data_IF_525447322343
#
_entry.id   IF_525447322343
#
_cell.length_a   1.000
_cell.length_b   1.000
_cell.length_c   1.000
_cell.angle_alpha   90.00
_cell.angle_beta   90.00
_cell.angle_gamma   90.00
#
_symmetry.space_group_name_H-M   'P 1'
#
loop_
_entity.id
_entity.type
_entity.pdbx_description
1 polymer ?
#
# COMPACT_ATOMS: atom_id res chain seq x y z
N UNK A 1 30.26 -37.92 36.58
CA UNK A 1 30.65 -38.18 35.90
C UNK A 1 31.01 -37.36 34.92
N UNK A 2 32.71 -37.15 34.90
CA UNK A 2 33.42 -37.22 33.50
C UNK A 2 33.01 -36.81 32.25
N UNK A 3 33.59 -35.83 31.71
CA UNK A 3 34.12 -34.89 30.57
C UNK A 3 34.07 -36.15 29.29
N UNK A 4 33.36 -35.74 28.21
CA UNK A 4 34.62 -35.32 27.35
C UNK A 4 34.35 -34.43 25.48
N UNK A 5 34.94 -33.47 24.96
CA UNK A 5 34.94 -33.19 24.08
C UNK A 5 35.52 -34.07 22.76
N UNK A 6 34.77 -34.05 21.76
CA UNK A 6 36.00 -34.61 20.66
C UNK A 6 36.70 -33.56 20.04
N UNK A 7 37.61 -34.15 19.61
CA UNK A 7 38.22 -32.98 18.61
C UNK A 7 38.95 -34.10 17.67
N UNK A 8 39.11 -33.87 16.29
CA UNK A 8 39.60 -34.24 14.92
C UNK A 8 40.28 -33.57 14.64
N UNK A 9 41.67 -33.79 14.92
CA UNK A 9 43.17 -33.69 13.98
C UNK A 9 43.10 -34.61 13.26
N UNK A 10 43.25 -34.18 12.05
CA UNK A 10 43.96 -34.72 10.84
C UNK A 10 45.24 -33.91 10.46
N UNK A 11 46.23 -34.76 9.83
CA UNK A 11 47.63 -34.38 9.99
C UNK A 11 48.31 -34.16 8.80
N UNK A 12 49.59 -33.45 9.05
CA UNK A 12 50.55 -32.53 8.51
C UNK A 12 50.65 -33.62 7.25
N UNK A 13 50.62 -33.30 5.66
CA UNK A 13 51.91 -33.88 5.29
C UNK A 13 52.59 -32.36 4.51
N UNK A 14 54.07 -32.25 4.19
CA UNK A 14 54.99 -31.29 3.85
C UNK A 14 55.62 -31.49 2.58
N UNK A 15 55.81 -30.82 1.16
CA UNK A 15 56.77 -30.88 0.06
C UNK A 15 56.23 -29.81 -0.34
N UNK A 16 57.00 -28.42 -0.16
CA UNK A 16 58.09 -27.94 -1.31
C UNK A 16 57.96 -28.14 -2.76
N UNK A 17 57.62 -27.18 -3.60
CA UNK A 17 58.57 -27.06 -4.54
C UNK A 17 59.02 -25.37 -4.84
N UNK A 18 59.61 -25.19 -5.25
CA UNK A 18 60.79 -24.15 -4.83
C UNK A 18 60.75 -23.88 -6.29
N UNK A 19 60.19 -22.34 -7.22
CA UNK A 19 59.86 -21.96 -8.16
C UNK A 19 60.09 -20.61 -8.35
N UNK A 20 61.56 -19.87 -8.37
CA UNK A 20 61.76 -18.26 -8.50
C UNK A 20 61.19 -18.09 -9.83
N UNK A 21 60.15 -17.15 -9.97
CA UNK A 21 60.34 -16.28 -11.70
C UNK A 21 59.93 -14.78 -10.88
N UNK A 22 60.91 -14.27 -11.91
CA UNK A 22 61.60 -12.72 -11.49
C UNK A 22 60.29 -11.94 -12.29
N UNK A 23 60.07 -11.04 -11.65
CA UNK A 23 60.13 -9.33 -11.99
C UNK A 23 58.93 -9.17 -13.51
N UNK A 24 57.87 -8.06 -12.95
CA UNK A 24 57.25 -7.61 -13.59
C UNK A 24 56.59 -6.62 -13.16
N UNK A 25 56.98 -5.46 -12.54
CA UNK A 25 56.52 -4.10 -12.07
C UNK A 25 55.25 -3.86 -13.20
N UNK A 26 54.46 -3.78 -13.08
CA UNK A 26 53.17 -3.36 -13.56
C UNK A 26 52.37 -2.44 -12.81
N UNK A 27 52.41 -1.21 -13.51
CA UNK A 27 52.29 0.19 -13.18
C UNK A 27 50.63 -0.05 -12.70
N UNK A 28 50.22 0.44 -11.52
CA UNK A 28 49.41 1.11 -10.89
C UNK A 28 48.63 1.55 -11.94
N UNK A 29 47.34 1.13 -12.70
CA UNK A 29 46.66 2.09 -13.22
C UNK A 29 45.65 2.34 -12.19
N UNK A 30 45.62 3.67 -11.79
CA UNK A 30 44.42 3.69 -11.20
C UNK A 30 43.22 3.85 -11.78
N UNK A 31 41.99 2.42 -11.99
CA UNK A 31 41.02 3.52 -12.56
C UNK A 31 40.10 4.04 -11.10
N UNK A 32 40.57 5.73 -11.45
CA UNK A 32 38.93 5.92 -10.82
C UNK A 32 38.24 5.49 -11.93
N UNK A 33 37.26 4.41 -11.33
CA UNK A 33 36.14 4.79 -11.79
C UNK A 33 35.05 6.13 -11.08
N UNK A 34 35.27 6.71 -11.72
CA UNK A 34 34.27 8.40 -12.17
C UNK A 34 32.73 7.49 -12.01
N UNK A 35 32.79 6.90 -10.86
CA UNK A 35 31.08 6.96 -10.44
C UNK A 35 30.26 8.17 -11.00
N UNK A 36 30.19 8.23 -12.32
CA UNK A 36 29.04 8.90 -12.87
C UNK A 36 28.08 8.49 -11.72
N UNK A 37 27.42 9.73 -10.64
CA UNK A 37 26.60 9.61 -9.65
C UNK A 37 25.37 9.16 -10.85
N UNK A 38 24.99 8.00 -10.64
CA UNK A 38 23.67 7.44 -11.13
C UNK A 38 22.50 8.16 -11.31
N UNK A 39 21.96 8.51 -12.51
CA UNK A 39 21.35 9.92 -12.71
C UNK A 39 19.90 9.09 -12.01
N UNK A 40 19.22 10.14 -10.68
CA UNK A 40 17.92 9.07 -10.16
C UNK A 40 16.79 9.01 -11.01
N UNK A 41 16.63 8.16 -12.17
CA UNK A 41 15.66 8.47 -13.19
C UNK A 41 14.44 7.54 -11.84
N UNK A 42 13.48 8.01 -11.88
CA UNK A 42 12.51 8.16 -11.43
C UNK A 42 11.36 7.07 -12.61
N UNK A 43 11.25 5.73 -12.31
CA UNK A 43 10.68 4.93 -13.15
C UNK A 43 9.28 4.96 -12.82
N UNK A 44 8.35 3.50 -13.89
CA UNK A 44 7.39 3.42 -13.72
C UNK A 44 7.18 2.29 -13.11
N UNK A 45 7.84 1.99 -12.62
CA UNK A 45 7.87 0.50 -11.52
C UNK A 45 8.94 1.01 -10.62
N UNK A 46 9.08 2.15 -10.16
CA UNK A 46 9.28 2.75 -8.81
C UNK A 46 7.38 3.20 -8.48
N UNK A 47 6.63 3.93 -9.49
CA UNK A 47 5.51 4.40 -9.45
C UNK A 47 4.63 2.68 -9.08
N UNK A 48 5.09 2.00 -9.44
CA UNK A 48 3.68 0.56 -9.50
C UNK A 48 4.37 0.32 -7.99
N UNK A 49 5.57 0.06 -7.48
CA UNK A 49 5.50 -0.04 -6.12
C UNK A 49 4.61 0.36 -5.30
N UNK A 50 4.64 1.68 -5.14
CA UNK A 50 4.22 3.21 -4.71
C UNK A 50 2.54 2.73 -4.26
N UNK A 51 1.91 2.89 -5.81
CA UNK A 51 0.76 2.40 -6.00
C UNK A 51 0.09 1.06 -4.98
N UNK A 52 0.99 0.03 -5.74
CA UNK A 52 0.81 -1.36 -4.44
C UNK A 52 0.71 -0.84 -3.07
N UNK A 53 1.51 -0.51 -2.72
CA UNK A 53 1.89 0.06 -0.94
C UNK A 53 0.52 0.82 -0.60
N UNK A 54 0.14 1.59 -1.35
CA UNK A 54 -1.12 2.43 -0.83
C UNK A 54 -2.87 2.01 -1.34
N UNK A 55 -3.05 0.35 -2.13
CA UNK A 55 -3.67 0.00 -2.47
C UNK A 55 -4.06 -1.43 -1.60
N UNK A 56 -3.39 -2.00 -1.42
CA UNK A 56 -3.30 -3.09 -0.41
C UNK A 56 -4.12 -3.75 0.88
N UNK A 57 -4.62 -4.05 1.59
CA UNK A 57 -5.18 -4.37 2.61
C UNK A 57 -4.06 -4.48 3.45
N UNK A 58 -3.18 -5.47 3.18
CA UNK A 58 -2.00 -5.18 4.54
C UNK A 58 -0.76 -4.25 4.42
N UNK A 59 -1.26 -3.37 3.90
CA UNK A 59 -0.65 -1.69 4.45
C UNK A 59 -1.59 -0.93 5.04
N UNK A 60 -2.66 -1.01 5.41
CA UNK A 60 -4.24 -0.55 5.55
C UNK A 60 -4.08 0.38 4.39
N UNK A 61 -3.99 -0.22 3.47
CA UNK A 61 -4.25 1.12 2.10
C UNK A 61 -5.79 1.30 1.73
N UNK A 62 -6.18 1.46 0.18
CA UNK A 62 -7.50 2.00 -0.15
C UNK A 62 -8.18 0.46 0.09
N UNK A 63 -7.62 -0.78 -0.26
CA UNK A 63 -9.27 -1.69 0.26
C UNK A 63 -9.44 -1.73 1.72
N UNK A 64 -8.79 -1.92 2.15
CA UNK A 64 -9.19 -2.26 3.60
C UNK A 64 -9.89 -0.68 3.86
N UNK A 65 -9.52 0.72 3.55
CA UNK A 65 -9.97 1.82 3.96
C UNK A 65 -11.80 1.52 3.37
N UNK A 66 -12.30 0.89 1.97
CA UNK A 66 -13.31 0.74 1.08
C UNK A 66 -13.80 -0.49 2.47
N UNK A 67 -13.40 -1.92 2.78
CA UNK A 67 -13.71 -2.80 3.47
C UNK A 67 -14.44 -1.81 5.10
N UNK A 68 -13.33 -1.20 5.70
CA UNK A 68 -13.72 -0.48 6.91
C UNK A 68 -15.23 0.48 6.49
N UNK A 69 -15.08 1.49 5.25
CA UNK A 69 -16.57 2.17 5.25
C UNK A 69 -17.71 1.28 4.98
N UNK A 70 -17.55 0.16 4.29
CA UNK A 70 -18.90 -1.20 4.18
C UNK A 70 -19.24 -1.30 5.71
N UNK A 71 -18.31 -1.92 6.03
CA UNK A 71 -18.63 -2.82 7.70
C UNK A 71 -19.31 -1.45 8.47
N UNK A 72 -18.63 -0.54 8.31
CA UNK A 72 -19.44 0.57 9.39
C UNK A 72 -21.26 1.27 9.12
N UNK A 73 -21.78 0.65 7.70
CA UNK A 73 -22.39 0.97 7.04
C UNK A 73 -23.65 -0.28 7.64
N UNK A 74 -22.40 -1.38 8.02
CA UNK A 74 -23.81 -2.91 8.39
C UNK A 74 -23.43 -2.76 9.91
N UNK A 75 -22.60 -2.24 10.46
CA UNK A 75 -22.61 -2.20 11.79
C UNK A 75 -23.97 -1.10 12.70
N UNK A 76 -23.95 -0.05 12.00
CA UNK A 76 -25.09 0.67 12.05
C UNK A 76 -25.88 0.66 11.40
N UNK A 77 -26.55 -0.77 11.04
CA UNK A 77 -27.96 -1.54 10.70
C UNK A 77 -28.23 -0.73 9.58
N UNK A 78 -27.58 0.09 9.04
CA UNK A 78 -28.26 0.95 7.77
C UNK A 78 -28.57 0.12 6.52
N UNK A 79 -27.68 -0.96 5.80
CA UNK A 79 -28.46 -1.74 4.77
C UNK A 79 -29.82 -2.92 5.47
N UNK A 80 -30.23 -2.43 6.75
CA UNK A 80 -31.09 -2.94 7.38
C UNK A 80 -32.47 -2.13 7.34
N UNK A 81 -32.66 -0.84 7.51
CA UNK A 81 -33.43 0.08 7.31
C UNK A 81 -34.18 -0.15 9.25
N UNK A 82 -32.84 -0.21 10.24
CA UNK A 82 -32.95 -0.18 11.16
C UNK A 82 -31.53 0.95 12.23
N UNK A 83 -31.20 1.56 11.19
CA UNK A 83 -29.90 2.47 11.75
C UNK A 83 -30.77 3.52 13.09
N UNK A 84 -29.67 3.29 13.76
CA UNK A 84 -30.04 3.67 15.14
C UNK A 84 -29.24 5.22 15.07
N UNK A 85 -28.59 5.35 13.87
CA UNK A 85 -28.70 6.85 13.60
C UNK A 85 -29.32 7.62 13.07
N UNK A 86 -28.99 9.02 13.54
CA UNK A 86 -30.32 10.13 12.78
C UNK A 86 -29.74 10.37 11.50
N UNK A 87 -30.39 10.49 10.41
CA UNK A 87 -30.10 11.31 9.03
C UNK A 87 -29.45 12.21 9.35
N UNK A 88 -28.61 12.88 8.67
CA UNK A 88 -27.94 14.51 8.33
C UNK A 88 -27.17 14.72 10.04
N UNK A 89 -27.03 13.77 10.66
CA UNK A 89 -26.06 13.63 11.78
C UNK A 89 -24.51 13.30 11.65
N UNK A 90 -23.75 14.16 12.13
CA UNK A 90 -22.57 13.90 11.64
C UNK A 90 -22.07 13.10 12.99
N UNK A 91 -21.26 12.03 13.29
CA UNK A 91 -20.09 11.00 13.92
C UNK A 91 -18.91 11.00 13.76
N UNK A 92 -18.44 10.99 15.18
CA UNK A 92 -17.38 10.90 15.22
C UNK A 92 -16.58 9.94 15.18
N UNK A 93 -15.29 9.16 14.49
CA UNK A 93 -14.76 7.93 14.15
C UNK A 93 -13.46 7.80 14.68
N UNK A 94 -13.00 7.55 16.00
CA UNK A 94 -11.32 7.42 16.13
C UNK A 94 -11.15 5.91 17.09
N UNK A 95 -9.69 5.34 16.23
CA UNK A 95 -9.06 3.91 17.02
C UNK A 95 -8.15 3.91 16.96
N UNK A 96 -7.33 3.05 17.26
CA UNK A 96 -5.95 2.60 16.78
C UNK A 96 -5.97 1.14 15.27
N UNK A 97 -5.53 1.33 14.75
CA UNK A 97 -5.50 -0.13 13.91
C UNK A 97 -4.14 -0.79 13.61
N UNK A 98 -4.08 -1.85 14.00
CA UNK A 98 -2.46 -2.29 13.92
C UNK A 98 -2.90 -4.32 13.70
N UNK A 99 -2.00 -4.55 12.80
CA UNK A 99 -2.02 -6.00 12.36
C UNK A 99 -0.15 -6.53 12.22
N UNK A 100 -0.18 -7.63 12.73
CA UNK A 100 1.48 -8.06 12.10
C UNK A 100 1.43 -9.50 11.60
N UNK A 101 1.95 -9.60 10.06
CA UNK A 101 2.60 -10.79 9.72
C UNK A 101 3.58 -11.43 9.91
N UNK A 102 3.95 -12.57 9.37
CA UNK A 102 5.07 -13.11 8.89
C UNK A 102 6.62 -12.13 8.33
N UNK A 103 5.83 -11.01 7.19
CA UNK A 103 6.89 -10.19 6.65
C UNK A 103 6.21 -9.04 6.66
N UNK A 104 4.91 -8.60 7.03
CA UNK A 104 4.42 -7.41 6.59
C UNK A 104 3.98 -6.88 8.41
N UNK A 105 3.81 -5.68 8.20
CA UNK A 105 2.99 -5.00 9.14
C UNK A 105 2.13 -3.84 9.11
N UNK A 106 1.06 -2.92 9.90
CA UNK A 106 1.16 -1.60 9.90
C UNK A 106 0.67 -1.39 11.22
N UNK A 107 0.94 -0.37 11.79
CA UNK A 107 0.17 0.56 13.03
C UNK A 107 -0.03 2.12 12.88
N UNK A 108 -1.36 2.01 12.62
CA UNK A 108 -1.94 3.57 12.05
C UNK A 108 -3.21 3.71 13.67
N UNK A 109 -3.35 5.10 13.74
CA UNK A 109 -3.79 6.02 14.38
C UNK A 109 -5.50 6.25 12.83
N UNK A 110 -6.61 6.14 13.51
CA UNK A 110 -7.40 6.21 12.37
C UNK A 110 -8.63 7.73 12.89
N UNK A 111 -8.57 8.96 12.34
CA UNK A 111 -9.76 9.74 12.94
C UNK A 111 -10.27 9.94 11.75
N UNK A 112 -11.74 10.34 12.27
CA UNK A 112 -12.69 10.73 10.88
C UNK A 112 -14.11 10.90 11.72
N UNK A 113 -14.96 10.85 10.50
CA UNK A 113 -16.55 11.05 10.40
C UNK A 113 -17.43 10.28 9.38
N UNK A 114 -18.45 9.81 10.27
CA UNK A 114 -19.33 9.64 8.95
C UNK A 114 -20.98 10.01 9.06
N UNK A 115 -21.87 10.36 8.12
CA UNK A 115 -23.06 10.63 8.57
C UNK A 115 -23.81 9.89 7.11
N UNK A 116 -25.27 9.52 7.84
CA UNK A 116 -26.04 8.80 7.04
C UNK A 116 -27.01 10.50 6.44
N UNK A 117 -27.27 10.40 4.85
CA UNK A 117 -28.23 11.23 4.59
C UNK A 117 -29.50 10.50 4.16
N UNK A 118 -30.29 11.09 3.94
CA UNK A 118 -32.35 10.73 4.06
C UNK A 118 -32.88 11.23 2.82
N UNK A 119 -33.59 10.73 2.35
CA UNK A 119 -34.37 11.31 1.23
C UNK A 119 -35.51 11.83 2.02
N UNK A 120 -36.18 12.31 0.97
CA UNK A 120 -37.43 13.65 1.93
C UNK A 120 -38.54 12.36 2.82
N UNK A 121 -38.68 11.50 2.80
CA UNK A 121 -39.45 10.51 3.18
C UNK A 121 -38.70 9.95 4.10
N UNK A 122 -37.62 9.88 4.74
CA UNK A 122 -36.35 9.53 6.17
C UNK A 122 -36.04 8.62 5.67
N UNK A 123 -35.71 7.85 4.27
CA UNK A 123 -35.30 6.52 4.22
C UNK A 123 -33.91 6.97 3.54
N UNK A 124 -33.21 5.96 3.63
CA UNK A 124 -31.39 5.78 3.66
C UNK A 124 -31.23 6.33 1.96
N UNK A 125 -30.11 7.33 1.72
CA UNK A 125 -30.06 7.57 0.19
C UNK A 125 -28.93 7.47 0.32
N UNK A 126 -27.44 7.69 0.89
CA UNK A 126 -25.89 7.95 0.66
C UNK A 126 -25.71 7.78 2.33
N UNK A 127 -24.48 7.58 1.94
CA UNK A 127 -23.22 7.38 3.32
C UNK A 127 -21.86 7.95 3.23
N UNK A 128 -21.92 9.47 3.41
CA UNK A 128 -20.49 9.99 3.67
C UNK A 128 -19.69 9.53 4.97
N UNK A 129 -18.35 8.99 4.17
CA UNK A 129 -17.67 8.10 5.22
C UNK A 129 -16.15 8.98 4.58
N UNK A 130 -15.45 9.54 5.45
CA UNK A 130 -14.57 10.44 5.92
C UNK A 130 -13.73 9.82 6.83
N UNK A 131 -11.92 9.71 6.43
CA UNK A 131 -11.40 9.30 7.65
C UNK A 131 -9.80 10.10 6.88
N UNK A 132 -8.89 10.45 8.52
CA UNK A 132 -7.70 11.23 8.19
C UNK A 132 -7.06 10.08 8.89
N UNK A 133 -5.66 9.26 8.69
CA UNK A 133 -5.09 8.00 8.75
C UNK A 133 -3.56 8.90 8.69
N UNK A 134 -2.99 8.54 10.21
CA UNK A 134 -1.73 8.79 10.42
C UNK A 134 -1.02 7.45 11.07
N UNK A 135 0.29 7.50 10.33
CA UNK A 135 0.87 5.68 11.00
C UNK A 135 2.42 5.34 10.27
N UNK A 136 2.61 4.38 10.24
CA UNK A 136 3.85 3.19 9.29
C UNK A 136 2.85 1.98 8.87
N UNK A 137 3.17 1.76 7.80
CA UNK A 137 3.61 -0.01 7.35
C UNK A 137 5.05 -0.65 6.90
N UNK A 138 5.55 -1.72 6.90
CA UNK A 138 6.75 -2.13 7.07
C UNK A 138 6.02 -3.74 6.11
N UNK A 139 6.84 -3.53 4.74
CA UNK A 139 7.02 -4.87 3.84
C UNK A 139 8.29 -5.25 4.06
N UNK A 140 8.16 -6.44 3.27
CA UNK A 140 9.42 -7.55 2.51
C UNK A 140 10.15 -5.72 1.75
N UNK A 141 9.41 -5.48 0.90
CA UNK A 141 10.34 -4.36 -0.12
C UNK A 141 10.41 -2.77 0.27
N UNK A 142 9.47 -2.99 1.54
CA UNK A 142 9.66 -0.67 1.20
C UNK A 142 8.69 -1.10 3.08
N UNK A 143 8.78 0.23 3.70
CA UNK A 143 8.78 0.65 4.36
C UNK A 143 8.49 2.03 4.50
N UNK A 144 6.78 2.16 4.93
CA UNK A 144 6.52 3.77 5.10
C UNK A 144 6.46 4.47 6.30
N UNK A 145 6.57 6.07 6.65
CA UNK A 145 5.48 6.44 7.54
C UNK A 145 5.04 7.40 6.94
N UNK A 146 3.39 7.29 6.52
CA UNK A 146 2.62 8.22 5.85
C UNK A 146 1.39 8.82 6.72
N UNK A 147 0.67 9.30 5.98
CA UNK A 147 -0.71 9.94 6.50
C UNK A 147 -1.59 9.77 5.49
N UNK A 148 -2.91 9.26 5.13
CA UNK A 148 -3.58 9.45 4.15
C UNK A 148 -5.46 10.22 4.34
N UNK A 149 -6.02 10.70 3.77
CA UNK A 149 -7.34 11.15 3.63
C UNK A 149 -7.87 10.50 2.70
N UNK A 150 -9.27 9.97 3.05
CA UNK A 150 -10.21 9.35 2.27
C UNK A 150 -11.67 10.55 2.19
N UNK A 151 -12.50 10.87 1.35
CA UNK A 151 -13.95 11.46 0.76
C UNK A 151 -14.29 10.28 0.18
N UNK A 152 -15.06 9.39 0.79
CA UNK A 152 -16.08 8.11 0.38
C UNK A 152 -17.81 8.09 0.55
N UNK A 153 -18.82 8.27 -0.76
CA UNK A 153 -20.00 8.78 -0.61
C UNK A 153 -20.41 6.92 -1.40
N UNK A 154 -20.92 6.82 -0.26
CA UNK A 154 -21.62 5.49 -0.58
C UNK A 154 -23.13 5.23 -0.77
N UNK A 155 -23.34 4.63 -1.89
CA UNK A 155 -25.02 4.74 -2.67
C UNK A 155 -25.13 3.15 -2.51
N UNK A 156 -26.55 2.80 -3.12
CA UNK A 156 -27.24 1.59 -3.15
C UNK A 156 -27.71 0.80 -1.70
N UNK A 157 -27.72 1.45 -0.80
CA UNK A 157 -27.86 1.77 0.43
C UNK A 157 -29.43 0.61 1.07
N UNK A 158 -30.40 0.51 -0.03
CA UNK A 158 -31.59 -0.50 0.02
C UNK A 158 -31.28 -1.93 0.21
N UNK A 159 -31.58 -2.85 1.63
CA UNK A 159 -31.73 -3.98 1.84
C UNK A 159 -31.81 -4.81 0.54
N UNK A 160 -32.16 -5.03 -0.72
CA UNK A 160 -32.75 -5.31 -1.32
C UNK A 160 -31.56 -5.46 -2.59
N UNK A 161 -30.76 -4.72 -2.75
CA UNK A 161 -29.40 -4.44 -3.48
C UNK A 161 -28.22 -5.67 -2.76
N UNK A 162 -27.79 -6.61 -3.49
CA UNK A 162 -26.76 -7.29 -2.56
C UNK A 162 -25.29 -6.47 -2.53
N UNK A 163 -25.13 -4.94 -3.45
CA UNK A 163 -24.11 -4.08 -3.76
C UNK A 163 -24.49 -2.94 -3.50
N UNK A 164 -23.16 -2.33 -2.30
CA UNK A 164 -23.11 -1.02 -2.47
C UNK A 164 -22.08 0.14 -3.91
N UNK A 165 -22.40 0.66 -4.17
CA UNK A 165 -21.53 1.30 -4.58
C UNK A 165 -20.73 2.60 -3.52
N UNK A 166 -19.76 2.86 -4.34
CA UNK A 166 -18.72 3.62 -3.68
C UNK A 166 -18.30 4.81 -4.92
N UNK A 167 -18.35 6.06 -4.77
CA UNK A 167 -17.24 6.98 -4.92
C UNK A 167 -16.86 7.81 -4.62
N UNK A 168 -16.20 8.52 -4.70
CA UNK A 168 -15.13 9.10 -3.90
C UNK A 168 -13.68 9.40 -4.21
N UNK A 169 -12.50 10.30 -3.40
CA UNK A 169 -11.03 10.22 -3.51
C UNK A 169 -10.76 10.02 -2.37
N UNK A 170 -9.15 9.39 -2.25
CA UNK A 170 -8.29 8.52 -1.58
C UNK A 170 -7.02 9.30 -1.70
N UNK A 171 -6.62 9.83 -0.55
CA UNK A 171 -4.85 10.37 -0.73
C UNK A 171 -4.19 10.55 0.16
N UNK A 172 -3.08 9.66 -0.59
CA UNK A 172 -1.81 9.50 0.51
C UNK A 172 -0.83 9.69 0.20
N UNK A 173 -0.07 10.38 1.29
CA UNK A 173 1.02 11.23 1.53
C UNK A 173 2.43 10.76 2.08
N UNK A 174 3.55 10.12 1.76
CA UNK A 174 4.26 9.42 2.75
C UNK A 174 5.78 9.94 2.32
N UNK A 175 6.58 9.01 3.45
CA UNK A 175 7.74 8.93 2.96
C UNK A 175 8.47 7.00 3.06
N UNK A 176 8.65 6.65 2.40
CA UNK A 176 9.08 5.71 2.07
C UNK A 176 9.99 4.98 1.80
N UNK A 177 10.66 4.06 2.24
CA UNK A 177 12.00 3.86 2.20
C UNK A 177 12.18 2.18 1.82
N UNK A 178 12.63 2.28 0.33
CA UNK A 178 12.84 0.84 -0.20
C UNK A 178 13.85 0.27 0.50
N UNK A 179 13.23 -1.16 0.37
CA UNK A 179 14.68 -2.62 0.85
C UNK A 179 15.04 -3.24 -0.14
N UNK A 180 14.74 -2.74 -1.62
CA UNK A 180 14.97 -3.92 -2.54
C UNK A 180 15.75 -2.48 -3.56
N UNK A 181 16.67 -2.84 -4.34
CA UNK A 181 17.54 -2.24 -5.40
C UNK A 181 18.47 -1.79 -4.85
N UNK A 182 18.38 -0.14 -4.53
CA UNK A 182 19.22 0.80 -4.18
C UNK A 182 19.04 1.60 -2.88
N UNK A 183 17.82 0.60 -2.22
CA UNK A 183 17.38 0.98 -0.77
C UNK A 183 17.36 2.57 -0.77
N UNK A 184 16.59 3.29 -1.89
CA UNK A 184 16.41 4.90 -2.09
C UNK A 184 15.32 5.08 -0.88
N UNK A 185 15.41 6.66 -0.29
CA UNK A 185 14.12 7.34 -0.12
C UNK A 185 13.99 7.92 -1.05
N UNK A 186 12.33 8.06 -0.80
CA UNK A 186 11.24 8.40 -1.89
C UNK A 186 10.23 9.51 -1.23
N UNK A 187 9.56 10.53 -1.10
CA UNK A 187 8.34 10.89 -0.68
C UNK A 187 7.21 10.84 -2.39
N UNK A 188 5.95 10.25 -1.49
CA UNK A 188 4.88 10.20 -2.60
C UNK A 188 3.72 10.80 -1.85
N UNK A 189 3.07 11.34 -3.02
CA UNK A 189 1.85 11.66 -2.97
C UNK A 189 1.29 10.68 -3.97
N UNK A 190 -0.35 10.17 -3.60
CA UNK A 190 -0.68 9.34 -4.72
C UNK A 190 -2.45 9.17 -4.39
N UNK A 191 -2.88 10.27 -5.38
CA UNK A 191 -4.11 10.48 -5.48
C UNK A 191 -4.96 9.28 -6.21
N UNK A 192 -6.14 8.81 -5.75
CA UNK A 192 -7.15 8.21 -6.05
C UNK A 192 -8.13 9.10 -6.58
N UNK A 193 -8.89 9.10 -7.83
CA UNK A 193 -10.54 9.15 -7.74
C UNK A 193 -11.52 7.95 -8.26
N UNK A 194 -12.28 7.88 -7.12
CA UNK A 194 -12.57 6.06 -7.58
C UNK A 194 -14.02 6.60 -7.82
N UNK A 195 -14.34 5.71 -9.00
CA UNK A 195 -15.56 5.81 -10.06
C UNK A 195 -16.43 4.32 -9.56
N UNK A 196 -17.84 4.19 -9.41
CA UNK A 196 -18.38 3.46 -9.66
C UNK A 196 -18.49 1.78 -9.03
N UNK A 197 -17.17 1.98 -7.54
CA UNK A 197 -17.01 0.96 -6.75
C UNK A 197 -17.82 0.25 -6.44
N UNK A 198 -17.92 -0.95 -6.34
CA UNK A 198 -19.12 -1.92 -6.32
C UNK A 198 -18.46 -2.79 -5.02
N UNK A 199 -19.43 -2.78 -3.89
CA UNK A 199 -19.22 -3.77 -2.48
C UNK A 199 -20.14 -4.42 -2.61
N UNK A 200 -19.40 -6.05 -2.29
CA UNK A 200 -20.54 -7.12 -2.07
C UNK A 200 -21.12 -6.63 -0.50
N UNK A 201 -22.23 -6.04 0.09
CA UNK A 201 -22.68 -5.85 1.14
C UNK A 201 -22.18 -6.88 2.36
N UNK A 202 -22.24 -8.52 2.28
CA UNK A 202 -22.23 -9.38 3.08
C UNK A 202 -20.89 -9.63 3.24
N UNK A 203 -19.56 -9.93 2.25
CA UNK A 203 -18.44 -9.73 2.12
C UNK A 203 -17.60 -8.63 2.23
N UNK A 204 -18.15 -7.60 2.10
CA UNK A 204 -17.68 -6.14 2.59
C UNK A 204 -16.31 -6.12 1.26
N UNK A 205 -16.31 -7.04 0.14
CA UNK A 205 -14.89 -6.98 -0.36
C UNK A 205 -15.21 -6.21 -1.79
N UNK A 206 -14.33 -5.61 -2.83
CA UNK A 206 -14.22 -5.21 -4.10
C UNK A 206 -15.01 -5.71 -5.26
N UNK A 207 -16.29 -6.39 -5.72
CA UNK A 207 -16.51 -6.80 -6.83
C UNK A 207 -16.15 -6.43 -8.23
N UNK A 208 -15.82 -4.67 -8.34
CA UNK A 208 -15.38 -4.24 -9.28
C UNK A 208 -15.12 -2.62 -9.69
N UNK A 209 -15.02 -2.25 -10.25
CA UNK A 209 -14.97 -0.76 -10.46
C UNK A 209 -13.98 -0.11 -10.93
N UNK A 210 -13.63 1.28 -10.83
CA UNK A 210 -12.30 1.76 -11.73
C UNK A 210 -11.97 2.95 -10.24
N UNK A 211 -10.91 3.23 -10.97
CA UNK A 211 -10.05 4.21 -10.14
C UNK A 211 -8.89 4.88 -11.21
N UNK A 212 -8.86 6.44 -11.84
CA UNK A 212 -7.90 7.00 -11.94
C UNK A 212 -6.95 7.06 -10.68
N UNK A 213 -5.48 7.33 -11.41
CA UNK A 213 -4.50 7.96 -10.27
C UNK A 213 -3.49 8.41 -10.54
N UNK A 214 -3.26 9.85 -9.93
CA UNK A 214 -2.31 10.19 -9.91
C UNK A 214 -1.29 10.01 -8.66
N UNK A 215 0.36 9.95 -9.31
CA UNK A 215 1.15 9.42 -8.82
C UNK A 215 2.30 11.06 -8.55
N UNK A 216 3.03 11.79 -7.20
CA UNK A 216 3.78 11.87 -7.43
C UNK A 216 5.05 11.91 -7.08
N UNK A 217 5.92 11.59 -7.28
CA UNK A 217 7.32 10.83 -6.52
C UNK A 217 8.68 11.87 -6.77
N UNK A 218 9.05 11.77 -5.36
CA UNK A 218 10.31 12.93 -4.96
C UNK A 218 11.36 12.05 -4.78
N UNK A 219 12.22 11.91 -5.39
CA UNK A 219 14.08 11.44 -4.95
C UNK A 219 14.64 12.47 -5.48
N UNK A 220 16.13 12.28 -4.05
CA UNK A 220 17.01 13.32 -4.28
C UNK A 220 16.68 14.72 -5.14
N UNK A 221 15.66 15.60 -4.58
CA UNK A 221 15.49 16.44 -5.40
C UNK A 221 14.55 17.06 -6.33
N UNK A 222 14.55 15.71 -6.97
CA UNK A 222 13.61 15.55 -8.88
C UNK A 222 12.04 14.56 -8.21
N UNK A 223 11.31 15.30 -9.12
CA UNK A 223 10.13 15.06 -8.83
C UNK A 223 9.61 14.34 -10.40
N UNK A 224 8.65 13.24 -10.39
CA UNK A 224 8.38 13.28 -11.48
C UNK A 224 6.66 12.59 -11.37
N UNK A 225 5.98 12.87 -12.22
CA UNK A 225 4.35 12.38 -11.97
C UNK A 225 4.33 11.02 -12.89
N UNK A 226 3.16 10.86 -12.56
CA UNK A 226 2.99 9.54 -13.43
C UNK A 226 0.89 9.48 -12.91
N UNK A 227 0.75 9.12 -14.11
CA UNK A 227 -1.15 8.95 -14.40
C UNK A 227 -1.16 7.66 -14.37
N UNK A 228 -2.36 7.06 -13.86
CA UNK A 228 -2.45 5.68 -13.78
C UNK A 228 -4.05 4.77 -14.28
N UNK A 229 -4.47 4.26 -14.50
CA UNK A 229 -6.18 3.68 -14.77
C UNK A 229 -5.79 2.01 -13.62
N UNK A 230 -6.86 2.11 -13.00
CA UNK A 230 -6.84 1.20 -12.23
C UNK A 230 -8.16 1.07 -12.41
N UNK A 231 -8.46 -0.97 -12.69
CA UNK A 231 -9.28 -1.69 -12.71
C UNK A 231 -9.40 -2.74 -11.67
N UNK A 232 -10.96 -2.60 -10.88
CA UNK A 232 -11.06 -4.10 -10.16
C UNK A 232 -12.08 -5.10 -10.66
N UNK A 233 -11.82 -6.24 -10.28
CA UNK A 233 -12.27 -7.36 -10.84
C UNK A 233 -12.96 -8.43 -10.25
N UNK A 234 -13.11 -8.28 -8.70
CA UNK A 234 -13.33 -8.85 -8.03
C UNK A 234 -12.30 -10.27 -7.37
N UNK A 235 -12.66 -10.67 -6.63
CA UNK A 235 -12.00 -11.94 -6.21
C UNK A 235 -10.16 -11.60 -5.55
N UNK A 236 -10.40 -10.26 -5.14
CA UNK A 236 -8.87 -9.45 -4.10
C UNK A 236 -8.35 -9.56 -5.55
N UNK A 237 -8.98 -9.07 -7.16
CA UNK A 237 -7.92 -8.70 -7.98
C UNK A 237 -8.04 -7.04 -8.48
N UNK A 238 -6.84 -6.22 -8.95
CA UNK A 238 -6.86 -5.45 -9.82
C UNK A 238 -6.20 -5.07 -10.68
N UNK A 239 -6.49 -4.65 -12.14
CA UNK A 239 -5.46 -4.27 -12.88
C UNK A 239 -4.99 -3.04 -13.29
N UNK A 240 -3.59 -2.29 -13.33
CA UNK A 240 -3.08 -1.07 -13.21
C UNK A 240 -2.50 -0.85 -14.50
N UNK A 241 -3.04 -0.11 -14.99
CA UNK A 241 -2.50 0.17 -15.91
C UNK A 241 -1.20 1.79 -15.84
N UNK A 242 -0.10 1.73 -16.03
CA UNK A 242 0.96 2.64 -16.24
C UNK A 242 1.63 2.50 -17.05
N UNK A 243 1.44 3.99 -17.96
CA UNK A 243 2.11 3.97 -19.31
C UNK A 243 1.62 2.88 -20.49
N UNK A 244 2.24 2.36 -20.95
CA UNK A 244 2.51 0.86 -21.67
C UNK A 244 2.60 -0.44 -21.27
N UNK A 245 2.27 0.02 -19.58
CA UNK A 245 2.78 -1.03 -19.22
C UNK A 245 1.43 -1.44 -17.88
N UNK A 246 1.03 -3.10 -18.15
CA UNK A 246 -0.34 -3.28 -17.57
C UNK A 246 0.19 -4.43 -16.34
N UNK A 247 0.08 -3.96 -15.07
CA UNK A 247 0.23 -5.14 -13.95
C UNK A 247 -0.66 -5.40 -13.28
N UNK A 248 -0.98 -6.64 -12.37
CA UNK A 248 -2.22 -7.57 -12.01
C UNK A 248 -1.63 -7.33 -10.61
N UNK A 249 -2.28 -6.62 -9.81
CA UNK A 249 -2.30 -6.59 -8.10
C UNK A 249 -3.44 -7.60 -7.40
N UNK A 250 -2.71 -7.95 -6.33
CA UNK A 250 -3.26 -8.52 -5.78
C UNK A 250 -3.71 -8.06 -4.51
N UNK A 251 -5.29 -7.53 -4.24
CA UNK A 251 -5.08 -6.61 -2.94
C UNK A 251 -5.56 -7.09 -1.39
N UNK A 252 -4.79 -8.21 -1.15
CA UNK A 252 -4.41 -8.46 0.33
C UNK A 252 -3.52 -8.26 0.73
#
# INVERSE_FOLDING_TARGET
MKKQMIKSKFRKSSMVFLGAILGASAIFTSCNEDETPSSTIITEEDAYEVIEGTLIASTYGLTETVEQASTTVAEEAINSRKAPIECDSLYALSFSASKSFPNRSYDYNVEGSYKLNCNSNGESSSFEFENYVTGTYDRTRMSSQDSFESDLIITGLDPSQTNSIINGSYERKGTQQSKVRNERSFSSQVTYTLKDLAIDKSLHEIEGGTAQINVLLTAEGKSKTFSANLTFHGDNTASLEIGDNTYTIDLD
#
